data_IF_563992584412
#
_entry.id   IF_563992584412
#
_cell.length_a   1.000
_cell.length_b   1.000
_cell.length_c   1.000
_cell.angle_alpha   90.00
_cell.angle_beta   90.00
_cell.angle_gamma   90.00
#
_symmetry.space_group_name_H-M   'P 1'
#
loop_
_entity.id
_entity.type
_entity.pdbx_description
1 polymer ?
#
# COMPACT_ATOMS: atom_id res chain seq x y z
N UNK A 1 -25.10 -0.16 -3.22
CA UNK A 1 -24.23 1.26 -2.64
C UNK A 1 -22.56 0.55 -3.12
N UNK A 2 -22.02 1.15 -4.13
CA UNK A 2 -20.67 0.71 -3.93
C UNK A 2 -20.15 1.27 -2.97
N UNK A 3 -19.50 0.40 -2.16
CA UNK A 3 -18.66 1.00 -1.05
C UNK A 3 -16.93 1.50 -2.24
N UNK A 4 -17.14 2.29 -1.51
CA UNK A 4 -15.22 3.02 -2.07
C UNK A 4 -13.94 1.82 -1.82
N UNK A 5 -13.10 2.10 -2.36
CA UNK A 5 -12.26 1.46 -2.46
C UNK A 5 -11.30 1.79 -0.78
N UNK A 6 -10.37 0.79 -0.55
CA UNK A 6 -10.01 0.30 0.62
C UNK A 6 -9.31 2.05 1.38
N UNK A 7 -9.05 2.87 0.00
CA UNK A 7 -8.22 3.99 0.68
C UNK A 7 -9.08 5.34 0.23
N UNK A 8 -10.19 5.47 -0.41
CA UNK A 8 -11.45 6.34 -0.63
C UNK A 8 -11.70 7.13 0.29
N UNK A 9 -12.27 6.74 1.59
CA UNK A 9 -12.58 7.50 2.43
C UNK A 9 -11.31 7.41 3.98
N UNK A 10 -10.15 8.08 3.56
CA UNK A 10 -9.03 8.22 4.93
C UNK A 10 -9.79 8.69 6.06
N UNK A 11 -9.77 8.43 7.37
CA UNK A 11 -9.78 9.07 8.50
C UNK A 11 -9.17 10.69 8.61
N UNK A 12 -9.33 10.99 9.79
CA UNK A 12 -8.78 12.22 10.23
C UNK A 12 -7.65 11.89 10.33
N UNK A 13 -6.27 12.94 9.68
CA UNK A 13 -4.82 12.85 9.93
C UNK A 13 -4.56 13.25 11.47
N UNK A 14 -3.24 12.80 12.14
CA UNK A 14 -2.91 13.12 13.37
C UNK A 14 -1.68 12.99 12.92
N UNK A 15 -1.17 13.90 13.59
CA UNK A 15 0.85 13.65 14.63
C UNK A 15 1.05 12.35 14.70
N UNK A 16 1.69 11.76 14.07
CA UNK A 16 2.28 10.50 14.67
C UNK A 16 3.45 10.88 16.19
N UNK A 17 3.40 10.21 17.20
CA UNK A 17 4.10 10.14 18.30
C UNK A 17 5.19 9.36 18.25
N UNK A 18 6.34 10.85 18.62
CA UNK A 18 7.76 10.63 18.80
C UNK A 18 8.57 10.43 19.86
N UNK A 19 9.43 9.15 20.15
CA UNK A 19 9.70 9.47 21.12
C UNK A 19 10.21 10.58 21.80
N UNK A 20 10.46 11.49 21.07
CA UNK A 20 11.50 13.01 21.64
C UNK A 20 11.07 14.09 20.68
N UNK A 21 11.94 14.99 20.77
CA UNK A 21 11.90 16.02 19.85
C UNK A 21 12.91 16.04 18.67
N UNK A 22 13.77 15.01 19.03
CA UNK A 22 14.86 14.69 17.90
C UNK A 22 14.34 14.92 15.95
N UNK A 23 13.84 14.54 15.99
CA UNK A 23 12.70 14.05 15.06
C UNK A 23 12.38 15.47 13.89
N UNK A 24 11.93 16.00 14.96
CA UNK A 24 11.18 17.99 14.56
C UNK A 24 9.80 17.59 14.16
N UNK A 25 9.30 16.51 14.48
CA UNK A 25 7.63 16.23 13.87
C UNK A 25 7.09 17.52 15.12
N UNK A 26 6.75 18.27 15.19
CA UNK A 26 5.54 19.11 15.54
C UNK A 26 4.44 18.64 16.58
N UNK A 27 4.46 18.78 18.22
CA UNK A 27 3.70 18.15 18.68
C UNK A 27 2.14 18.43 18.81
N UNK A 28 1.95 19.76 18.31
CA UNK A 28 0.59 20.32 17.91
C UNK A 28 1.04 21.60 16.72
N UNK A 29 -0.19 22.02 15.95
CA UNK A 29 0.38 22.74 14.96
C UNK A 29 0.97 22.42 13.97
N UNK A 30 1.51 23.47 12.58
CA UNK A 30 2.20 23.33 11.28
C UNK A 30 1.23 22.33 10.71
N UNK A 31 2.04 22.60 9.26
CA UNK A 31 1.41 21.65 7.94
C UNK A 31 1.53 20.15 7.98
N UNK A 32 0.55 19.54 8.07
CA UNK A 32 0.92 17.83 8.00
C UNK A 32 0.97 17.68 6.34
N UNK A 33 1.27 16.44 5.81
CA UNK A 33 0.98 15.64 4.60
C UNK A 33 -0.27 15.52 4.47
N UNK A 34 -0.76 15.88 3.73
CA UNK A 34 -2.54 15.53 3.19
C UNK A 34 -2.79 13.86 2.46
N UNK A 35 -3.99 13.38 2.62
CA UNK A 35 -3.82 12.41 1.85
C UNK A 35 -4.10 12.28 0.21
N UNK A 36 -4.17 13.53 -0.40
CA UNK A 36 -3.61 13.80 -1.67
C UNK A 36 -2.19 13.29 -1.97
N UNK A 37 -1.38 13.67 -1.04
CA UNK A 37 0.05 12.84 -1.25
C UNK A 37 -0.11 11.92 -1.25
N UNK A 38 -0.52 10.97 -0.02
CA UNK A 38 -0.38 9.54 0.28
C UNK A 38 -0.75 9.01 -1.30
N UNK A 39 -2.11 9.46 -1.90
CA UNK A 39 -2.72 8.74 -3.27
C UNK A 39 -1.73 8.85 -4.27
N UNK A 40 -1.11 10.54 -4.70
CA UNK A 40 -0.29 10.62 -5.57
C UNK A 40 1.11 9.58 -5.41
N UNK A 41 1.69 9.69 -3.86
CA UNK A 41 3.13 8.88 -3.92
C UNK A 41 2.75 7.16 -4.25
N UNK A 42 1.57 6.93 -3.63
CA UNK A 42 0.77 5.22 -4.41
C UNK A 42 1.06 5.77 -5.30
N UNK A 43 0.62 5.90 -6.82
CA UNK A 43 0.09 6.43 -8.24
C UNK A 43 1.08 6.34 -8.61
N UNK A 44 2.37 6.59 -8.23
CA UNK A 44 3.67 7.22 -9.22
C UNK A 44 4.59 6.29 -8.66
N UNK A 45 4.41 5.65 -7.53
CA UNK A 45 5.75 4.59 -7.15
C UNK A 45 5.86 3.30 -8.34
N UNK A 46 6.80 3.18 -8.61
CA UNK A 46 7.22 2.08 -9.61
C UNK A 46 7.40 1.01 -9.20
N UNK A 47 8.22 0.76 -8.15
CA UNK A 47 8.39 -0.36 -6.75
C UNK A 47 7.17 0.28 -5.90
N UNK A 48 7.22 -1.09 -4.99
CA UNK A 48 6.54 -0.93 -3.79
C UNK A 48 7.27 -2.29 -2.95
N UNK A 49 7.84 -1.24 -1.72
CA UNK A 49 9.11 -2.03 -0.92
C UNK A 49 8.10 -3.17 -0.24
N UNK A 50 7.54 -4.47 -0.09
CA UNK A 50 6.98 -5.08 0.82
C UNK A 50 7.74 -6.05 1.98
N UNK A 51 7.24 -5.66 3.32
CA UNK A 51 7.53 -5.97 4.12
C UNK A 51 6.79 -7.28 4.53
N UNK A 52 7.36 -8.39 4.95
CA UNK A 52 6.41 -9.37 5.60
C UNK A 52 7.06 -10.56 6.97
N UNK A 53 6.46 -10.90 7.65
CA UNK A 53 7.27 -12.13 8.42
C UNK A 53 7.16 -13.24 8.24
N UNK A 54 8.24 -14.22 8.22
CA UNK A 54 8.03 -15.65 7.97
C UNK A 54 7.47 -16.53 9.19
N UNK A 55 7.26 -17.63 8.78
CA UNK A 55 7.04 -18.48 10.34
C UNK A 55 7.55 -18.80 11.47
N UNK A 56 8.88 -18.56 11.17
CA UNK A 56 9.96 -18.20 11.72
C UNK A 56 10.36 -16.70 12.71
N UNK A 57 9.39 -16.09 12.33
CA UNK A 57 9.48 -14.75 12.96
C UNK A 57 10.55 -13.70 12.44
N UNK A 58 11.06 -14.02 11.24
CA UNK A 58 12.15 -12.93 10.51
C UNK A 58 11.46 -12.11 9.73
N UNK A 59 12.15 -11.17 9.56
CA UNK A 59 11.41 -9.99 8.39
C UNK A 59 11.53 -10.72 7.33
N UNK A 60 11.12 -10.18 5.88
CA UNK A 60 11.11 -10.18 4.67
C UNK A 60 11.26 -9.37 3.67
N UNK A 61 11.85 -8.41 3.49
CA UNK A 61 10.86 -7.73 2.05
C UNK A 61 11.87 -7.33 1.27
N UNK A 62 10.81 -7.09 -0.19
CA UNK A 62 11.27 -7.18 -1.15
C UNK A 62 10.63 -6.02 -2.40
N UNK A 63 10.94 -5.85 -3.79
CA UNK A 63 10.14 -4.88 -4.27
C UNK A 63 9.12 -5.80 -5.14
N UNK A 64 8.14 -5.38 -4.99
CA UNK A 64 6.90 -5.84 -6.19
C UNK A 64 6.32 -4.72 -7.27
N UNK A 65 5.91 -4.89 -8.13
CA UNK A 65 4.95 -4.10 -8.75
C UNK A 65 3.30 -4.08 -8.61
N UNK A 66 2.62 -2.37 -8.57
CA UNK A 66 1.44 -2.75 -7.90
C UNK A 66 0.89 -1.15 -8.60
N UNK A 67 -0.47 -1.31 -8.44
CA UNK A 67 -1.03 0.04 -9.18
C UNK A 67 -2.09 0.57 -8.15
N UNK A 68 -2.75 1.24 -7.95
CA UNK A 68 -3.85 1.88 -7.47
C UNK A 68 -4.80 1.85 -8.78
N UNK A 69 -6.15 1.52 -8.02
CA UNK A 69 -7.03 1.31 -9.08
C UNK A 69 -8.23 1.49 -8.05
N UNK A 70 -9.60 2.32 -8.66
CA UNK A 70 -10.65 2.42 -7.62
C UNK A 70 -10.54 2.46 -6.15
N UNK A 71 -9.53 3.54 -6.09
CA UNK A 71 -8.86 3.71 -4.44
C UNK A 71 -8.74 1.92 -3.74
N UNK A 72 -8.48 1.32 -4.69
CA UNK A 72 -7.63 0.19 -3.65
C UNK A 72 -6.53 0.16 -4.40
N UNK A 73 -5.19 -0.45 -3.59
CA UNK A 73 -3.91 -0.59 -3.69
C UNK A 73 -3.86 -2.38 -4.05
N UNK A 74 -3.55 -2.92 -5.24
CA UNK A 74 -3.38 -4.29 -5.65
C UNK A 74 -1.87 -4.34 -6.13
N UNK A 75 -1.17 -5.26 -5.55
CA UNK A 75 0.29 -5.67 -5.51
C UNK A 75 0.35 -6.85 -6.28
N UNK A 76 1.21 -6.89 -7.23
CA UNK A 76 1.39 -8.68 -7.64
C UNK A 76 2.90 -9.17 -7.85
N UNK A 77 2.88 -9.94 -7.68
CA UNK A 77 3.94 -11.17 -7.18
C UNK A 77 3.46 -12.69 -7.63
N UNK A 78 4.08 -13.59 -7.82
CA UNK A 78 4.05 -14.87 -8.20
C UNK A 78 3.75 -15.87 -6.68
N UNK A 79 2.52 -16.60 -6.26
CA UNK A 79 1.95 -17.16 -5.22
C UNK A 79 3.58 -17.86 -4.49
N UNK A 80 4.40 -18.30 -5.37
CA UNK A 80 5.45 -19.02 -5.26
C UNK A 80 6.72 -18.65 -4.45
N UNK A 81 6.34 -17.17 -4.15
CA UNK A 81 7.16 -16.64 -3.24
C UNK A 81 7.01 -16.33 -1.82
N UNK A 82 8.01 -15.91 -0.82
CA UNK A 82 8.74 -16.05 0.12
C UNK A 82 7.46 -14.91 0.91
N UNK A 83 7.13 -14.07 0.07
CA UNK A 83 6.11 -12.92 0.58
C UNK A 83 4.57 -13.17 0.33
N UNK A 84 4.43 -14.26 -0.59
CA UNK A 84 3.15 -14.32 -1.22
C UNK A 84 2.77 -15.75 0.15
N UNK A 85 3.23 -16.51 0.44
CA UNK A 85 3.10 -17.62 1.71
C UNK A 85 3.45 -16.95 3.10
N UNK A 86 4.20 -15.76 3.25
CA UNK A 86 3.76 -14.69 4.55
C UNK A 86 2.49 -14.32 4.92
N UNK A 87 2.29 -13.51 3.71
CA UNK A 87 0.89 -13.03 2.88
C UNK A 87 -0.25 -14.18 3.69
N UNK A 88 -0.66 -15.05 2.93
CA UNK A 88 -1.58 -16.08 3.15
C UNK A 88 -1.79 -16.69 4.41
N UNK A 89 -0.51 -16.60 4.78
CA UNK A 89 -0.34 -17.52 6.48
C UNK A 89 -0.63 -16.30 7.82
N UNK A 90 -0.64 -14.99 7.44
CA UNK A 90 -0.67 -14.04 8.82
C UNK A 90 -1.50 -12.70 7.80
N UNK A 91 -1.78 -12.36 6.83
CA UNK A 91 -2.16 -11.61 6.13
C UNK A 91 -1.45 -10.01 6.21
N UNK A 92 -0.92 -10.20 6.83
CA UNK A 92 0.12 -8.32 8.03
C UNK A 92 1.23 -8.42 7.10
N UNK A 93 1.60 -6.69 6.39
CA UNK A 93 2.18 -6.58 5.60
C UNK A 93 2.77 -5.31 6.41
N UNK A 94 3.71 -5.06 5.72
CA UNK A 94 4.09 -3.04 5.51
C UNK A 94 3.99 -2.91 3.77
N UNK A 95 3.83 -1.65 3.12
CA UNK A 95 3.94 -1.32 1.99
C UNK A 95 4.97 -0.07 2.43
N UNK A 96 6.13 -0.32 1.45
CA UNK A 96 6.84 1.39 1.56
C UNK A 96 6.81 1.37 0.49
N UNK A 97 6.61 3.56 0.25
CA UNK A 97 7.37 3.80 -1.16
C UNK A 97 7.82 5.38 -0.88
N UNK A 98 8.02 5.65 -1.79
CA UNK A 98 9.34 6.86 -1.64
C UNK A 98 10.49 6.63 -1.02
N UNK A 99 11.07 7.53 -0.74
CA UNK A 99 12.57 7.92 0.30
C UNK A 99 12.80 8.61 0.97
N UNK A 100 13.09 10.56 0.30
CA UNK A 100 13.03 10.99 1.42
C UNK A 100 11.47 11.95 1.93
N UNK A 101 10.92 11.83 0.76
CA UNK A 101 9.72 11.65 0.96
C UNK A 101 9.11 10.30 1.24
N UNK A 102 7.90 10.04 1.83
CA UNK A 102 7.75 8.38 2.27
C UNK A 102 6.07 8.58 2.65
N UNK A 103 5.55 6.94 2.07
CA UNK A 103 4.15 6.90 2.41
C UNK A 103 4.96 5.03 2.79
N UNK A 104 3.98 4.87 4.20
CA UNK A 104 4.04 3.53 4.48
C UNK A 104 3.19 3.20 4.83
N UNK A 105 2.11 2.25 4.94
CA UNK A 105 1.15 1.76 4.84
C UNK A 105 1.44 0.42 5.52
N UNK A 106 1.13 0.75 6.88
CA UNK A 106 1.02 -0.76 7.63
C UNK A 106 -0.87 -1.57 7.89
N UNK A 107 -0.70 -2.48 7.23
CA UNK A 107 -2.19 -3.02 6.46
C UNK A 107 -1.92 -4.93 6.56
N UNK A 108 -2.98 -5.39 6.33
CA UNK A 108 -3.33 -6.46 5.47
C UNK A 108 -3.79 -6.41 4.18
N UNK A 109 -3.16 -7.80 3.79
CA UNK A 109 -3.13 -8.05 2.17
C UNK A 109 -4.28 -9.28 1.92
N UNK A 110 -4.35 -10.02 1.64
CA UNK A 110 -5.50 -11.28 0.91
C UNK A 110 -4.98 -11.55 -0.34
N UNK A 111 -4.96 -12.62 -0.91
CA UNK A 111 -5.20 -12.90 -2.89
C UNK A 111 -5.93 -12.43 -2.99
N UNK A 112 -6.01 -11.76 -4.15
CA UNK A 112 -7.77 -11.35 -4.70
C UNK A 112 -7.97 -11.84 -6.25
N UNK A 113 -8.94 -12.04 -6.38
CA UNK A 113 -9.30 -12.13 -8.02
C UNK A 113 -10.70 -11.31 -7.99
N UNK A 114 -9.86 -10.23 -8.95
CA UNK A 114 -11.13 -9.19 -10.09
C UNK A 114 -12.20 -10.35 -10.76
N UNK A 115 -13.57 -9.46 -10.48
CA UNK A 115 -14.45 -9.61 -11.48
C UNK A 115 -14.11 -9.28 -12.82
N UNK A 116 -14.68 -9.64 -13.38
CA UNK A 116 -14.14 -8.88 -15.36
C UNK A 116 -13.85 -7.92 -15.63
N UNK A 117 -14.63 -7.30 -15.09
CA UNK A 117 -14.64 -5.39 -15.11
C UNK A 117 -13.35 -5.08 -14.49
N UNK A 118 -13.29 -4.82 -13.26
CA UNK A 118 -12.30 -4.56 -12.46
C UNK A 118 -11.10 -5.55 -13.14
N UNK A 119 -10.33 -6.38 -13.76
CA UNK A 119 -9.43 -7.24 -14.12
C UNK A 119 -9.02 -6.14 -15.16
N UNK A 120 -9.91 -5.64 -15.77
CA UNK A 120 -9.36 -4.70 -17.36
C UNK A 120 -9.12 -3.57 -16.74
N UNK A 121 -9.45 -3.29 -15.95
CA UNK A 121 -9.01 -1.68 -14.96
C UNK A 121 -7.87 -2.06 -14.73
N UNK A 122 -7.34 -3.38 -14.19
CA UNK A 122 -6.20 -3.84 -13.67
C UNK A 122 -5.30 -3.57 -14.30
N UNK A 123 -5.75 -4.37 -15.52
CA UNK A 123 -4.59 -4.96 -16.42
C UNK A 123 -4.37 -3.62 -17.58
N UNK A 124 -5.16 -3.02 -17.49
CA UNK A 124 -4.63 -1.37 -18.56
C UNK A 124 -3.90 -0.54 -17.27
N UNK A 125 -4.18 -0.51 -15.94
CA UNK A 125 -3.48 0.61 -15.13
C UNK A 125 -2.20 -0.20 -15.10
N UNK A 126 -1.83 -1.95 -14.83
CA UNK A 126 -0.67 -2.51 -15.03
C UNK A 126 0.29 -1.64 -16.16
N UNK A 127 -0.37 -2.09 -17.72
CA UNK A 127 0.00 -1.85 -19.29
C UNK A 127 0.43 -0.33 -19.03
N UNK A 128 -0.40 0.38 -18.28
CA UNK A 128 0.16 1.78 -18.56
C UNK A 128 1.36 2.30 -17.65
N UNK A 129 1.61 1.81 -16.87
CA UNK A 129 2.48 1.96 -15.62
C UNK A 129 3.68 1.07 -16.34
N UNK A 130 3.88 0.36 -16.72
CA UNK A 130 4.91 -0.69 -16.98
C UNK A 130 5.35 -1.40 -18.30
N UNK A 131 5.65 -0.53 -19.27
CA UNK A 131 5.92 -0.49 -20.24
C UNK A 131 6.21 -2.12 -21.03
N UNK A 132 7.18 -2.75 -20.44
CA UNK A 132 7.15 -4.29 -20.89
C UNK A 132 5.93 -5.01 -20.39
N UNK A 133 5.40 -4.64 -19.52
CA UNK A 133 4.09 -5.99 -19.11
C UNK A 133 2.56 -5.43 -19.28
N UNK A 134 2.27 -6.61 -19.80
CA UNK A 134 0.58 -6.25 -20.33
C UNK A 134 -0.26 -7.37 -20.15
N UNK A 135 -0.43 -7.68 -19.08
CA UNK A 135 -1.26 -8.61 -18.17
C UNK A 135 -2.55 -8.23 -19.08
N UNK A 136 -3.54 -9.86 -19.22
CA UNK A 136 -4.64 -9.77 -19.61
C UNK A 136 -5.61 -9.90 -18.16
N UNK A 137 -7.08 -9.30 -18.46
CA UNK A 137 -7.71 -9.40 -17.64
C UNK A 137 -8.08 -10.76 -16.75
N UNK A 138 -7.55 -11.74 -16.94
CA UNK A 138 -7.77 -13.02 -16.45
C UNK A 138 -6.13 -13.46 -15.92
N UNK A 139 -5.27 -12.76 -16.33
CA UNK A 139 -3.91 -13.42 -15.33
C UNK A 139 -3.48 -13.75 -14.79
N UNK A 140 -4.69 -13.06 -13.49
CA UNK A 140 -4.84 -13.48 -11.85
C UNK A 140 -5.80 -15.00 -11.54
N UNK A 141 -6.46 -14.98 -12.22
CA UNK A 141 -7.10 -16.62 -12.10
C UNK A 141 -6.86 -17.73 -11.36
N UNK A 142 -4.92 -18.06 -11.56
CA UNK A 142 -4.67 -18.57 -11.09
C UNK A 142 -3.93 -17.79 -9.26
N UNK A 143 -3.96 -16.85 -8.87
CA UNK A 143 -3.56 -16.18 -8.18
C UNK A 143 -2.32 -15.06 -8.79
N UNK A 144 -1.37 -14.19 -7.30
CA UNK A 144 -0.56 -13.30 -7.82
C UNK A 144 -0.80 -11.86 -8.11
N UNK A 145 -2.23 -11.87 -7.50
CA UNK A 145 -2.66 -10.06 -7.07
C UNK A 145 -3.36 -10.20 -6.04
N UNK A 146 -2.61 -9.70 -5.07
CA UNK A 146 -2.93 -8.96 -3.74
C UNK A 146 -3.60 -7.54 -3.06
N UNK A 147 -4.61 -8.14 -2.89
CA UNK A 147 -5.51 -6.23 -2.23
C UNK A 147 -4.82 -5.99 -1.07
N UNK A 148 -4.87 -4.70 -1.14
CA UNK A 148 -4.09 -4.08 -0.12
C UNK A 148 -5.38 -3.64 1.23
N UNK A 149 -5.56 -3.82 2.25
CA UNK A 149 -6.15 -3.04 3.19
C UNK A 149 -5.54 -2.02 4.30
N UNK A 150 -5.36 -1.20 4.27
CA UNK A 150 -4.54 -0.55 5.20
C UNK A 150 -5.35 -0.58 6.77
N UNK A 151 -4.86 -0.37 7.55
CA UNK A 151 -4.40 -0.06 9.13
C UNK A 151 -4.35 1.05 9.61
N UNK A 152 -2.84 1.78 8.98
CA UNK A 152 -2.07 2.65 9.61
C UNK A 152 -1.31 2.94 8.32
N UNK A 153 -1.72 4.23 8.06
CA UNK A 153 -0.45 5.12 7.10
C UNK A 153 -0.23 5.96 7.49
N UNK A 154 1.35 6.02 7.46
CA UNK A 154 2.01 7.20 7.59
C UNK A 154 2.67 7.87 6.96
N UNK A 155 2.55 9.03 6.40
CA UNK A 155 3.25 9.74 5.37
C UNK A 155 3.93 11.28 5.97
N UNK A 156 5.07 11.50 4.99
CA UNK A 156 5.61 12.81 5.19
C UNK A 156 6.78 13.27 4.01
N UNK A 157 6.38 14.43 3.77
CA UNK A 157 7.36 15.39 2.53
C UNK A 157 9.08 15.53 3.36
N UNK A 158 8.67 16.00 4.87
CA UNK A 158 9.94 15.86 5.42
C UNK A 158 9.37 15.51 6.76
N UNK A 159 10.23 15.76 7.71
CA UNK A 159 9.74 14.99 8.97
C UNK A 159 8.78 15.95 10.01
N UNK A 160 9.27 17.22 9.96
CA UNK A 160 7.65 18.40 10.25
C UNK A 160 6.41 17.90 9.51
N UNK A 161 6.33 17.84 7.97
CA UNK A 161 5.47 17.04 7.85
C UNK A 161 4.30 16.30 8.11
N UNK A 162 5.26 15.21 9.20
CA UNK A 162 4.75 13.97 9.19
C UNK A 162 2.96 13.84 9.69
N UNK A 163 2.47 12.43 9.16
CA UNK A 163 1.13 12.88 9.35
C UNK A 163 0.62 11.06 9.25
N UNK A 164 -0.05 10.72 10.46
CA UNK A 164 -0.25 9.20 10.28
C UNK A 164 -2.25 9.37 10.26
N UNK A 165 -2.69 8.51 9.48
CA UNK A 165 -4.13 7.80 9.60
C UNK A 165 -4.06 6.34 10.02
N UNK A 166 -5.42 6.44 10.96
CA UNK A 166 -5.92 4.63 11.62
C UNK A 166 -7.20 4.84 10.97
N UNK A 167 -7.34 3.79 10.03
CA UNK A 167 -8.16 3.24 9.84
C UNK A 167 -8.81 2.26 10.68
N UNK A 168 -10.11 2.07 11.03
CA UNK A 168 -11.05 0.97 12.20
C UNK A 168 -10.96 -0.76 11.19
N UNK A 169 -10.75 -1.40 12.12
CA UNK A 169 -11.11 -2.85 11.47
C UNK A 169 -12.67 -2.94 10.72
N UNK A 170 -13.05 -3.06 10.02
CA UNK A 170 -13.88 -3.48 9.72
C UNK A 170 -13.99 -4.73 10.13
#
# INVERSE_FOLDING_TARGET
MSSGGAFANPPAAERPRTPDTSYGVPRTGGRMADWAFVIKQLADARNYWVATVGADGRPHAAPVWGVLVADDLYLETSPATRKARNIERSGALTVHVGGDEAVIVEGDAAAFRPAPALGREIAAAFKAKYADYSPEPDSWDQGGLYRVVPRTVFAWRDMPTAARWRFQRQ
#
